data_IF_145806417072
#
_entry.id   IF_145806417072
#
_cell.length_a   1.000
_cell.length_b   1.000
_cell.length_c   1.000
_cell.angle_alpha   90.00
_cell.angle_beta   90.00
_cell.angle_gamma   90.00
#
_symmetry.space_group_name_H-M   'P 1'
#
loop_
_entity.id
_entity.type
_entity.pdbx_description
1 polymer ?
#
# COMPACT_ATOMS: atom_id res chain seq x y z
N UNK A 1 1.03 19.69 -8.60
CA UNK A 1 0.43 18.85 -9.89
C UNK A 1 0.44 18.49 -10.79
N UNK A 2 1.04 17.35 -11.29
CA UNK A 2 1.78 16.96 -12.51
C UNK A 2 0.64 16.77 -13.57
N UNK A 3 -0.16 17.47 -13.97
CA UNK A 3 -0.97 17.61 -14.69
C UNK A 3 -1.16 16.29 -16.01
N UNK A 4 0.34 16.05 -16.48
CA UNK A 4 0.44 14.84 -17.60
C UNK A 4 -0.38 13.57 -17.01
N UNK A 5 0.00 13.07 -15.86
CA UNK A 5 -0.52 11.85 -15.21
C UNK A 5 -1.89 11.96 -14.91
N UNK A 6 -2.28 13.14 -15.31
CA UNK A 6 -4.19 12.94 -15.46
C UNK A 6 -4.38 13.22 -16.48
N UNK A 7 -3.87 13.83 -17.43
CA UNK A 7 -4.21 13.56 -18.82
C UNK A 7 -5.02 12.55 -19.37
N UNK A 8 -6.04 12.63 -19.63
CA UNK A 8 -6.98 10.90 -19.91
C UNK A 8 -7.50 10.06 -19.13
N UNK A 9 -7.06 10.48 -17.75
CA UNK A 9 -7.17 9.44 -16.69
C UNK A 9 -8.67 10.45 -15.55
N UNK A 10 -8.62 11.48 -15.98
CA UNK A 10 -9.78 12.25 -15.12
C UNK A 10 -10.81 11.32 -14.50
N UNK A 11 -11.67 10.78 -15.81
CA UNK A 11 -12.92 10.83 -15.17
C UNK A 11 -12.97 9.33 -14.35
N UNK A 12 -12.33 8.35 -14.87
CA UNK A 12 -11.85 6.96 -14.04
C UNK A 12 -11.56 7.04 -12.63
N UNK A 13 -10.61 8.25 -12.65
CA UNK A 13 -9.89 8.72 -11.09
C UNK A 13 -11.24 9.10 -10.23
N UNK A 14 -11.93 10.03 -10.94
CA UNK A 14 -12.92 10.64 -10.10
C UNK A 14 -14.27 9.77 -9.70
N UNK A 15 -14.67 8.71 -10.81
CA UNK A 15 -15.30 7.21 -10.58
C UNK A 15 -14.96 6.60 -9.66
N UNK A 16 -13.36 6.39 -9.47
CA UNK A 16 -12.93 5.53 -8.48
C UNK A 16 -13.16 5.76 -6.79
N UNK A 17 -12.65 7.43 -7.00
CA UNK A 17 -12.85 8.12 -5.54
C UNK A 17 -14.39 8.07 -4.98
N UNK A 18 -15.13 8.53 -6.10
CA UNK A 18 -16.66 8.79 -5.56
C UNK A 18 -17.00 6.94 -5.00
N UNK A 19 -16.67 6.25 -5.89
CA UNK A 19 -17.31 5.12 -5.48
C UNK A 19 -16.74 4.52 -4.08
N UNK A 20 -15.07 4.62 -4.03
CA UNK A 20 -14.68 4.26 -2.41
C UNK A 20 -15.24 5.27 -1.31
N UNK A 21 -15.09 6.34 -1.75
CA UNK A 21 -15.37 7.10 -0.75
C UNK A 21 -17.21 6.80 -0.31
N UNK A 22 -17.98 6.13 -1.15
CA UNK A 22 -19.31 6.14 -0.87
C UNK A 22 -19.74 4.58 0.12
N UNK A 23 -18.19 3.54 0.43
CA UNK A 23 -18.21 3.02 0.44
C UNK A 23 -17.55 3.00 2.46
N UNK A 24 -17.16 4.08 2.49
CA UNK A 24 -17.20 4.97 4.07
C UNK A 24 -18.12 5.24 4.01
N UNK A 25 -19.27 5.53 4.03
CA UNK A 25 -20.42 5.88 4.16
C UNK A 25 -21.94 4.80 4.63
N UNK A 26 -21.40 3.33 4.18
CA UNK A 26 -21.94 2.36 4.66
C UNK A 26 -22.12 2.03 5.62
N UNK A 27 -23.21 1.80 6.50
CA UNK A 27 -23.60 1.53 8.11
C UNK A 27 -22.59 -0.07 7.99
N UNK A 28 -21.81 -0.13 9.06
CA UNK A 28 -20.70 -1.51 9.21
C UNK A 28 -21.98 -2.46 9.86
N UNK A 29 -23.61 -2.75 8.69
CA UNK A 29 -24.27 -3.46 9.92
C UNK A 29 -24.35 -4.88 8.88
N UNK A 30 -23.85 -5.29 7.99
CA UNK A 30 -23.62 -5.75 6.68
C UNK A 30 -22.66 -7.48 7.61
N UNK A 31 -22.79 -8.33 8.14
CA UNK A 31 -22.24 -9.11 9.00
C UNK A 31 -21.26 -9.81 7.72
N UNK A 32 -21.86 -9.48 6.53
CA UNK A 32 -21.22 -10.64 5.23
C UNK A 32 -19.99 -10.09 4.51
N UNK A 33 -19.18 -9.68 5.07
CA UNK A 33 -18.15 -8.84 4.47
C UNK A 33 -16.75 -8.95 4.94
N UNK A 34 -16.28 -10.44 5.10
CA UNK A 34 -14.73 -10.94 5.85
C UNK A 34 -13.88 -9.65 5.55
N UNK A 35 -14.46 -8.72 4.57
CA UNK A 35 -12.45 -7.75 4.66
C UNK A 35 -12.98 -6.39 5.40
N UNK A 36 -13.91 -6.62 5.72
CA UNK A 36 -14.59 -5.11 6.97
C UNK A 36 -13.88 -5.96 7.95
N UNK A 37 -13.00 -4.69 9.32
CA UNK A 37 -13.20 -5.35 10.42
C UNK A 37 -12.08 -3.86 10.92
N UNK A 38 -11.69 -4.29 12.30
CA UNK A 38 -10.50 -3.10 13.02
C UNK A 38 -9.72 -3.07 12.35
N UNK A 39 -9.38 -1.96 11.44
CA UNK A 39 -8.22 -1.53 10.72
C UNK A 39 -7.28 -0.25 12.35
N UNK A 40 -6.22 -0.36 11.98
CA UNK A 40 -5.14 0.37 12.66
C UNK A 40 -5.35 1.95 11.94
N UNK A 41 -5.21 2.30 10.65
CA UNK A 41 -5.88 3.69 9.74
C UNK A 41 -4.64 4.65 9.46
N UNK A 42 -3.78 4.13 10.05
CA UNK A 42 -1.86 4.41 10.18
C UNK A 42 -1.09 3.58 10.00
N UNK A 43 -1.32 2.11 9.57
CA UNK A 43 -0.38 1.16 9.33
C UNK A 43 1.02 1.09 8.27
N UNK A 44 1.94 1.84 8.77
CA UNK A 44 3.11 2.09 8.16
C UNK A 44 4.52 1.81 8.79
N UNK A 45 5.03 1.32 8.05
CA UNK A 45 6.68 1.01 8.68
C UNK A 45 7.10 1.69 10.19
N UNK A 46 6.96 3.03 10.22
CA UNK A 46 7.04 4.01 11.41
C UNK A 46 6.33 3.42 12.51
N UNK A 47 5.31 2.56 12.33
CA UNK A 47 4.23 2.26 13.60
C UNK A 47 4.76 0.83 14.29
N UNK A 48 5.85 0.17 13.07
CA UNK A 48 5.98 -0.83 13.24
C UNK A 48 6.90 -1.38 14.14
N UNK A 49 7.18 -1.75 15.57
CA UNK A 49 8.92 -1.68 16.49
C UNK A 49 9.18 -3.43 16.38
N UNK A 50 10.41 -3.11 16.23
CA UNK A 50 11.17 -4.47 16.02
C UNK A 50 12.04 -4.95 17.57
N UNK A 51 11.88 -5.90 17.82
CA UNK A 51 12.59 -6.25 18.92
C UNK A 51 14.15 -5.69 18.65
N UNK A 52 14.81 -5.67 19.92
CA UNK A 52 16.38 -5.11 20.01
C UNK A 52 17.28 -6.23 19.80
N UNK A 53 16.36 -7.67 19.54
CA UNK A 53 17.64 -8.74 18.90
C UNK A 53 18.28 -8.35 18.01
N UNK A 54 19.47 -8.85 17.46
CA UNK A 54 20.09 -8.64 16.37
C UNK A 54 19.83 -9.22 15.00
N UNK A 55 19.32 -8.81 14.26
CA UNK A 55 19.02 -9.73 13.02
C UNK A 55 20.18 -11.07 12.67
N UNK A 56 21.20 -10.75 13.07
CA UNK A 56 22.80 -11.60 12.58
C UNK A 56 22.70 -12.94 13.41
N UNK A 57 21.57 -13.10 14.61
CA UNK A 57 21.72 -14.04 15.97
C UNK A 57 20.55 -14.66 15.11
N UNK A 58 20.36 -16.43 15.29
CA UNK A 58 19.65 -16.70 14.32
C UNK A 58 18.54 -16.78 15.51
N UNK A 59 17.25 -16.73 15.16
CA UNK A 59 16.17 -16.54 16.24
C UNK A 59 16.04 -17.40 16.91
N UNK A 60 16.09 -17.42 18.41
CA UNK A 60 16.14 -18.27 20.05
C UNK A 60 15.30 -19.26 19.80
N UNK A 61 14.33 -19.26 19.05
CA UNK A 61 13.69 -20.32 18.70
C UNK A 61 13.14 -20.01 16.96
N UNK A 62 12.15 -21.74 16.72
CA UNK A 62 11.33 -21.46 15.82
C UNK A 62 10.15 -20.61 15.63
N UNK A 63 10.11 -19.44 16.26
CA UNK A 63 9.03 -18.78 16.79
C UNK A 63 9.63 -17.53 16.24
N UNK A 64 8.90 -16.57 14.79
CA UNK A 64 9.19 -15.45 14.16
C UNK A 64 9.52 -14.38 15.34
N UNK A 65 10.26 -13.53 14.89
CA UNK A 65 10.18 -12.27 15.57
C UNK A 65 9.16 -11.62 16.21
N UNK A 66 8.92 -10.83 17.38
CA UNK A 66 7.77 -10.33 18.15
C UNK A 66 7.69 -9.11 16.92
N UNK A 67 6.64 -8.52 16.43
CA UNK A 67 6.06 -6.98 16.13
C UNK A 67 5.98 -6.59 16.97
N UNK A 68 5.49 -5.13 17.36
CA UNK A 68 4.90 -4.55 18.23
C UNK A 68 4.48 -3.25 17.33
N UNK A 69 3.34 -3.18 17.36
CA UNK A 69 2.32 -2.32 16.75
C UNK A 69 1.76 -0.94 17.65
N UNK A 70 2.14 0.02 17.43
CA UNK A 70 1.65 0.95 18.25
C UNK A 70 0.87 2.17 17.37
N UNK A 71 0.67 3.43 18.12
CA UNK A 71 0.03 4.89 17.12
C UNK A 71 -1.24 4.33 16.67
N UNK A 72 -1.81 3.80 18.04
CA UNK A 72 -3.53 3.43 17.50
C UNK A 72 -4.42 4.38 17.36
N UNK A 73 -3.68 5.92 17.10
CA UNK A 73 -5.07 6.74 17.35
C UNK A 73 -5.87 7.09 16.37
N UNK A 74 -5.32 6.46 14.66
CA UNK A 74 -6.28 6.35 13.68
C UNK A 74 -7.21 5.17 13.88
N UNK A 75 -7.28 4.05 14.36
CA UNK A 75 -8.26 2.95 14.73
C UNK A 75 -9.59 3.51 14.35
N UNK A 76 -9.90 2.83 13.35
CA UNK A 76 -11.44 2.46 13.08
C UNK A 76 -11.84 1.59 12.66
N UNK A 77 -13.50 1.26 12.50
CA UNK A 77 -14.02 0.16 11.29
C UNK A 77 -13.75 0.13 9.79
N UNK A 78 -13.36 -0.26 9.15
CA UNK A 78 -12.49 0.08 7.47
C UNK A 78 -11.99 -1.73 7.36
N UNK A 79 -12.11 -1.40 5.54
CA UNK A 79 -11.72 -2.63 5.13
C UNK A 79 -10.45 -2.42 5.00
N UNK A 80 -9.60 -3.89 5.35
CA UNK A 80 -8.47 -4.43 5.80
C UNK A 80 -7.18 -4.16 4.65
N UNK A 81 -8.16 -3.74 3.48
CA UNK A 81 -6.89 -3.45 2.62
C UNK A 81 -6.51 -1.94 2.49
N UNK A 82 -6.93 -0.99 3.40
CA UNK A 82 -6.17 0.22 4.03
C UNK A 82 -5.21 -0.12 4.53
N UNK A 83 -5.19 -0.70 5.32
CA UNK A 83 -3.64 -0.54 6.70
C UNK A 83 -2.54 -2.04 5.45
N UNK A 84 -3.05 -3.08 4.53
CA UNK A 84 -2.51 -4.08 3.85
C UNK A 84 -1.49 -2.78 2.76
N UNK A 85 -2.41 -1.94 2.65
CA UNK A 85 -2.20 -1.01 0.82
C UNK A 85 -1.26 0.19 1.43
N UNK A 86 -1.50 0.74 2.47
CA UNK A 86 -0.14 1.46 3.07
C UNK A 86 1.20 0.76 3.48
N UNK A 87 0.51 -0.02 4.10
CA UNK A 87 2.34 -0.83 4.94
C UNK A 87 3.22 -0.80 3.22
N UNK A 88 2.39 -2.16 2.44
CA UNK A 88 2.88 -2.10 1.02
C UNK A 88 3.37 -0.94 0.26
N UNK A 89 2.80 0.07 0.48
CA UNK A 89 2.81 0.83 -0.45
C UNK A 89 4.17 2.30 0.52
N UNK A 90 4.29 1.54 1.72
CA UNK A 90 5.38 2.99 2.37
C UNK A 90 6.45 1.79 2.29
N UNK A 91 6.51 0.79 1.73
CA UNK A 91 7.79 -0.28 1.26
C UNK A 91 8.05 0.24 0.43
N UNK A 92 7.29 0.68 -0.93
CA UNK A 92 7.35 0.79 -2.27
C UNK A 92 7.88 2.42 -2.46
N UNK A 93 7.31 2.92 -1.62
CA UNK A 93 8.19 4.31 -1.77
C UNK A 93 9.22 4.12 -0.95
N UNK A 94 10.08 3.96 -0.12
CA UNK A 94 11.30 3.26 0.42
C UNK A 94 11.79 3.41 -0.90
N UNK A 95 11.57 2.18 -1.63
CA UNK A 95 12.38 1.56 -2.70
C UNK A 95 12.69 2.69 -3.78
N UNK A 96 10.96 2.91 -4.40
CA UNK A 96 11.13 3.70 -6.00
C UNK A 96 11.96 5.13 -5.61
N UNK A 97 11.54 5.78 -3.90
CA UNK A 97 11.95 7.44 -3.63
C UNK A 97 12.94 7.10 -2.47
N UNK A 98 13.68 6.19 -2.14
CA UNK A 98 14.60 5.93 -0.99
C UNK A 98 15.64 5.72 -1.69
N UNK A 99 15.58 5.04 -2.91
CA UNK A 99 16.56 4.21 -3.86
C UNK A 99 16.96 3.26 -2.60
N UNK A 100 16.41 2.20 -2.14
CA UNK A 100 16.63 1.41 -0.89
C UNK A 100 15.97 0.00 -1.78
N UNK A 101 16.98 -0.89 -2.37
CA UNK A 101 16.96 -2.43 -2.77
C UNK A 101 16.61 -3.00 -1.71
N UNK A 102 17.12 -2.92 -0.78
CA UNK A 102 16.93 -3.92 0.18
C UNK A 102 15.62 -4.20 0.62
N UNK A 103 14.39 -3.16 0.79
CA UNK A 103 13.02 -3.23 0.59
C UNK A 103 12.03 -4.01 0.35
N UNK A 104 12.66 -4.61 -1.37
CA UNK A 104 12.02 -5.22 -2.51
C UNK A 104 11.58 -6.84 -1.30
N UNK A 105 12.63 -7.75 -0.51
CA UNK A 105 12.55 -8.74 -0.10
C UNK A 105 12.01 -8.57 1.13
N UNK A 106 11.85 -7.83 1.53
CA UNK A 106 11.17 -7.33 2.68
C UNK A 106 9.37 -7.19 2.43
N UNK A 107 8.94 -6.43 1.56
CA UNK A 107 7.86 -5.94 1.01
C UNK A 107 7.13 -7.92 0.82
N UNK A 108 8.06 -8.26 -0.35
CA UNK A 108 7.71 -9.66 -0.60
C UNK A 108 7.45 -10.96 0.53
N UNK A 109 8.43 -10.79 2.04
CA UNK A 109 7.62 -10.91 3.00
C UNK A 109 6.73 -10.60 3.73
N UNK A 110 6.16 -9.30 4.28
CA UNK A 110 5.05 -8.56 4.13
C UNK A 110 3.88 -9.54 3.70
N UNK A 111 3.96 -9.61 2.12
CA UNK A 111 2.69 -9.96 1.58
C UNK A 111 2.49 -11.35 1.60
N UNK A 112 3.74 -11.90 1.98
CA UNK A 112 3.64 -13.59 2.33
C UNK A 112 3.31 -13.88 3.51
N UNK A 113 3.52 -12.97 4.45
CA UNK A 113 3.40 -13.15 6.12
C UNK A 113 1.48 -12.76 6.27
N UNK A 114 0.99 -12.34 5.02
CA UNK A 114 -0.53 -12.23 5.51
C UNK A 114 -1.56 -13.45 4.72
N UNK A 115 -0.54 -14.13 4.12
CA UNK A 115 -0.52 -15.09 3.56
C UNK A 115 -1.46 -14.41 2.02
N UNK A 116 -2.44 -16.07 1.58
CA UNK A 116 -2.72 -15.88 0.48
C UNK A 116 -4.01 -15.03 0.29
N UNK A 117 -4.11 -13.78 -0.03
CA UNK A 117 -4.96 -13.17 -0.64
C UNK A 117 -6.02 -13.29 -1.71
N UNK A 118 -7.39 -12.72 -1.39
CA UNK A 118 -8.85 -12.98 -2.54
C UNK A 118 -8.11 -12.06 -3.49
N UNK A 119 -8.48 -12.34 -4.94
CA UNK A 119 -7.87 -11.27 -5.96
C UNK A 119 -8.97 -10.24 -5.95
N UNK A 120 -10.07 -10.16 -5.05
CA UNK A 120 -10.59 -9.21 -5.22
C UNK A 120 -9.69 -8.32 -4.14
N UNK A 121 -9.27 -8.66 -3.10
CA UNK A 121 -8.55 -8.08 -2.11
C UNK A 121 -6.58 -7.58 -2.29
N UNK A 122 -6.61 -8.39 -3.11
CA UNK A 122 -5.48 -8.39 -4.10
C UNK A 122 -5.03 -7.00 -4.83
N UNK A 123 -6.20 -6.73 -5.99
CA UNK A 123 -6.64 -5.71 -6.33
C UNK A 123 -7.46 -4.00 -5.33
N UNK A 124 -8.21 -4.53 -4.45
CA UNK A 124 -8.10 -3.66 -3.83
C UNK A 124 -7.14 -2.87 -2.80
N UNK A 125 -5.95 -3.52 -2.67
CA UNK A 125 -4.45 -3.59 -1.97
C UNK A 125 -3.79 -2.82 -2.85
N UNK A 126 -3.61 -3.04 -4.32
CA UNK A 126 -2.60 -2.50 -5.21
C UNK A 126 -3.52 -0.85 -5.40
N UNK A 127 -4.83 -0.78 -5.26
CA UNK A 127 -5.25 0.50 -5.36
C UNK A 127 -4.89 1.75 -4.25
N UNK A 128 -4.53 1.04 -2.79
CA UNK A 128 -4.27 1.51 -2.16
C UNK A 128 -2.49 1.89 -1.99
N UNK A 129 -2.07 0.93 -2.42
CA UNK A 129 -0.62 1.11 -2.80
C UNK A 129 -0.30 2.58 -3.50
N UNK A 130 -1.31 2.47 -4.71
CA UNK A 130 -1.33 3.53 -5.67
C UNK A 130 -1.28 5.04 -5.15
N UNK A 131 -2.58 4.67 -4.19
CA UNK A 131 -2.98 6.37 -3.29
C UNK A 131 -1.84 6.52 -2.02
N UNK A 132 -1.20 5.60 -2.00
CA UNK A 132 0.22 5.98 -1.01
C UNK A 132 1.28 6.46 -1.80
N UNK A 133 1.80 5.95 -3.18
CA UNK A 133 2.00 7.02 -3.73
C UNK A 133 2.45 8.21 -4.27
N UNK A 134 1.32 8.55 -4.88
CA UNK A 134 0.24 9.52 -4.95
C UNK A 134 0.57 10.46 -3.50
N UNK A 135 -0.17 10.50 -2.32
CA UNK A 135 -0.18 10.93 -1.07
C UNK A 135 1.35 11.19 -0.61
N UNK A 136 2.23 10.42 -0.92
CA UNK A 136 3.56 10.88 -0.71
C UNK A 136 4.12 11.85 -1.10
N UNK A 137 3.47 12.31 -2.07
CA UNK A 137 3.86 13.54 -3.70
C UNK A 137 3.71 14.67 -2.45
N UNK A 138 2.09 14.71 -2.42
CA UNK A 138 1.39 15.54 -1.44
C UNK A 138 1.73 15.62 -0.31
N UNK A 139 2.24 15.04 0.83
CA UNK A 139 2.78 14.74 1.90
C UNK A 139 3.88 16.18 1.99
N UNK A 140 4.56 16.25 1.37
CA UNK A 140 6.35 16.98 1.07
C UNK A 140 5.96 18.20 1.27
N UNK A 141 6.76 19.42 1.73
CA UNK A 141 6.64 20.36 1.27
C UNK A 141 6.96 20.98 0.32
N UNK A 142 6.12 22.35 -0.16
CA UNK A 142 6.05 22.59 -1.65
C UNK A 142 6.90 23.14 -1.63
N UNK A 143 7.47 24.03 -0.64
CA UNK A 143 8.74 25.16 -0.76
C UNK A 143 9.97 24.20 -0.31
N UNK A 144 10.14 23.03 0.11
CA UNK A 144 10.63 21.96 0.69
C UNK A 144 11.98 21.75 -0.82
N UNK A 145 13.22 20.84 -0.38
CA UNK A 145 14.26 20.93 -0.87
C UNK A 145 13.79 19.49 -1.51
N UNK A 146 13.99 18.90 -2.90
CA UNK A 146 13.85 18.26 -4.16
C UNK A 146 14.61 16.99 -3.25
N UNK A 147 14.08 15.71 -2.70
CA UNK A 147 14.46 15.00 -1.72
C UNK A 147 14.96 14.06 -2.99
N UNK A 148 14.26 13.98 -4.19
CA UNK A 148 14.62 12.75 -5.20
C UNK A 148 14.58 13.78 -6.67
N UNK A 149 14.93 13.22 -7.69
CA UNK A 149 14.80 13.73 -9.29
C UNK A 149 13.47 14.19 -9.75
N UNK A 150 13.11 14.95 -10.80
CA UNK A 150 11.79 15.31 -11.29
C UNK A 150 10.95 14.02 -11.99
N UNK A 151 12.22 12.98 -12.35
CA UNK A 151 11.95 12.22 -13.62
C UNK A 151 11.45 10.92 -12.76
N UNK A 152 12.03 11.18 -11.40
CA UNK A 152 11.46 9.63 -10.12
C UNK A 152 9.98 10.22 -9.69
N UNK A 153 9.73 11.54 -9.46
CA UNK A 153 8.36 11.85 -9.02
C UNK A 153 7.32 11.47 -9.97
N UNK A 154 7.51 12.07 -11.75
CA UNK A 154 6.97 11.43 -12.33
C UNK A 154 7.12 10.00 -12.50
N UNK A 155 7.49 9.41 -12.43
CA UNK A 155 7.53 8.13 -12.38
C UNK A 155 6.71 7.09 -11.40
N UNK A 156 6.81 7.70 -9.90
CA UNK A 156 5.99 7.03 -9.45
C UNK A 156 4.34 7.89 -9.13
N UNK A 157 4.88 9.06 -9.22
CA UNK A 157 2.99 9.86 -9.62
C UNK A 157 2.09 8.48 -10.90
N UNK A 158 2.84 8.00 -12.15
CA UNK A 158 2.41 7.64 -12.92
C UNK A 158 2.32 5.90 -12.39
N UNK A 159 3.60 5.00 -12.05
CA UNK A 159 3.04 3.90 -11.29
C UNK A 159 2.00 3.55 -10.44
N UNK A 160 1.41 5.22 -9.64
CA UNK A 160 0.41 4.77 -8.52
C UNK A 160 -0.68 5.41 -8.76
N UNK A 161 -0.88 6.54 -10.57
CA UNK A 161 -2.32 5.90 -11.45
C UNK A 161 -2.70 4.85 -11.63
N UNK A 162 -1.83 4.32 -12.31
CA UNK A 162 -1.83 3.01 -12.73
C UNK A 162 -1.74 1.76 -12.02
N UNK A 163 -1.43 1.55 -10.89
CA UNK A 163 -2.05 0.97 -9.85
C UNK A 163 -3.68 0.65 -9.64
N UNK A 164 -3.63 2.38 -9.15
CA UNK A 164 -5.03 2.75 -9.50
C UNK A 164 -5.99 2.10 -10.15
N UNK A 165 -5.88 2.49 -10.91
CA UNK A 165 -6.35 2.50 -12.24
C UNK A 165 -6.59 0.65 -12.93
N UNK A 166 -5.67 -0.23 -12.98
CA UNK A 166 -5.51 -1.04 -13.17
C UNK A 166 -5.69 -2.38 -12.37
N UNK A 167 -5.94 -1.73 -10.57
CA UNK A 167 -6.68 -2.43 -9.58
C UNK A 167 -7.75 -2.50 -9.94
N UNK A 168 -8.58 -0.99 -9.87
CA UNK A 168 -10.09 -0.99 -10.40
C UNK A 168 -10.37 -1.78 -11.96
N UNK A 169 -9.93 -1.51 -12.50
CA UNK A 169 -9.79 -2.54 -14.10
C UNK A 169 -9.52 -3.70 -13.66
N UNK A 170 -9.47 -4.59 -12.67
CA UNK A 170 -9.00 -5.82 -12.09
C UNK A 170 -7.84 -6.73 -13.17
N UNK A 171 -7.22 -5.79 -14.00
CA UNK A 171 -5.84 -6.22 -14.84
C UNK A 171 -4.96 -6.96 -14.35
N UNK A 172 -4.97 -8.52 -13.64
CA UNK A 172 -4.52 -9.16 -13.85
C UNK A 172 -3.15 -9.24 -14.04
N UNK A 173 -3.02 -9.61 -15.57
CA UNK A 173 -2.00 -9.72 -16.32
C UNK A 173 -0.45 -8.52 -16.12
N UNK A 174 -1.73 -7.29 -15.94
CA UNK A 174 -0.25 -5.90 -15.86
C UNK A 174 0.28 -6.30 -14.29
N UNK A 175 -0.58 -6.64 -13.26
CA UNK A 175 0.35 -6.70 -11.91
C UNK A 175 1.33 -8.15 -11.86
N UNK A 176 0.65 -9.26 -12.98
CA UNK A 176 2.26 -10.38 -13.11
C UNK A 176 3.62 -10.06 -13.30
N UNK A 177 3.49 -8.67 -13.96
CA UNK A 177 5.07 -8.00 -14.66
C UNK A 177 5.07 -6.91 -13.97
N UNK A 178 4.49 -6.88 -12.53
CA UNK A 178 5.02 -5.34 -12.10
C UNK A 178 5.56 -6.04 -10.59
N UNK A 179 6.07 -4.56 -9.52
CA UNK A 179 6.28 -4.87 -8.43
C UNK A 179 5.11 -5.61 -7.35
N UNK A 180 4.23 -5.34 -7.74
CA UNK A 180 2.95 -6.30 -6.52
C UNK A 180 2.77 -7.46 -7.38
N UNK A 181 3.72 -8.32 -8.20
CA UNK A 181 2.99 -9.40 -8.94
C UNK A 181 3.31 -10.63 -7.62
N UNK A 182 3.72 -10.59 -6.53
CA UNK A 182 3.75 -11.36 -5.00
C UNK A 182 1.83 -11.00 -4.62
N UNK A 183 1.33 -10.57 -4.74
CA UNK A 183 0.18 -10.25 -4.32
C UNK A 183 -0.92 -10.83 -4.79
N UNK A 184 -0.38 -11.43 -6.41
CA UNK A 184 -1.39 -12.65 -7.25
C UNK A 184 -0.80 -13.97 -7.56
N UNK A 185 0.09 -14.23 -6.70
CA UNK A 185 0.38 -15.58 -6.39
C UNK A 185 -0.54 -16.24 -5.95
N UNK A 186 -0.46 -17.51 -5.80
CA UNK A 186 -1.45 -18.62 -5.34
C UNK A 186 -0.08 -19.16 -5.00
N UNK A 187 -0.12 -19.61 -3.55
CA UNK A 187 0.62 -20.58 -2.85
C UNK A 187 0.40 -21.86 -3.59
#
# INVERSE_FOLDING_TARGET
>A
MHPEVLAGHREILEKIRDTISKEYERPSSTEDDEDLGLIHGDFWSGNILLPATPWREPPLSDVPNKLFIIDWEFAQFGHRSNDIGQLIGDLYERKLYGNVETVAPVMEGVIRGYGELSEQMAFRVAIYVGVHLIGWYNRRPRKGPKVVPSHVILEGLTIGRDFIIKGWEKDRKYFENSALASLFRRA
#
